data_IF_554743934080
#
_entry.id   IF_554743934080
#
_cell.length_a   1.000
_cell.length_b   1.000
_cell.length_c   1.000
_cell.angle_alpha   90.00
_cell.angle_beta   90.00
_cell.angle_gamma   90.00
#
_symmetry.space_group_name_H-M   'P 1'
#
loop_
_entity.id
_entity.type
_entity.pdbx_description
1 polymer ?
#
# COMPACT_ATOMS: atom_id res chain seq x y z
N UNK A 1 16.70 5.14 -1.94
CA UNK A 1 18.24 5.57 -2.11
C UNK A 1 18.95 6.15 -1.33
N UNK A 2 18.47 7.30 -0.28
CA UNK A 2 19.35 7.44 0.58
C UNK A 2 19.56 6.68 1.67
N UNK A 3 18.85 5.89 2.19
CA UNK A 3 19.28 4.74 3.47
C UNK A 3 20.32 3.70 2.83
N UNK A 4 20.23 3.83 1.76
CA UNK A 4 20.95 2.66 1.12
C UNK A 4 22.91 3.16 0.80
N UNK A 5 22.49 4.48 0.77
CA UNK A 5 24.15 4.93 0.41
C UNK A 5 24.07 5.35 1.97
N UNK A 6 24.18 5.56 3.27
CA UNK A 6 24.34 5.87 4.39
C UNK A 6 24.47 4.75 5.33
N UNK A 7 24.18 3.55 4.93
CA UNK A 7 24.30 2.41 5.86
C UNK A 7 24.94 1.48 5.46
N UNK A 8 25.83 1.00 6.27
CA UNK A 8 26.72 -0.28 5.97
C UNK A 8 26.23 -1.49 5.87
N UNK A 9 26.37 -2.12 5.04
CA UNK A 9 26.30 -3.56 4.84
C UNK A 9 25.55 -4.27 6.08
N UNK A 10 26.30 -4.56 7.04
CA UNK A 10 25.40 -5.32 7.93
C UNK A 10 24.47 -4.77 8.78
N UNK A 11 24.47 -3.03 9.03
CA UNK A 11 23.18 -2.55 9.50
C UNK A 11 21.96 -2.36 8.31
N UNK A 12 22.14 -2.35 6.76
CA UNK A 12 21.14 -2.07 6.27
C UNK A 12 19.85 -2.67 6.45
N UNK A 13 20.11 -4.20 6.61
CA UNK A 13 18.49 -5.05 6.99
C UNK A 13 17.67 -4.53 8.06
N UNK A 14 18.53 -4.10 8.98
CA UNK A 14 18.04 -3.98 10.41
C UNK A 14 17.20 -2.49 9.77
N UNK A 15 18.07 -1.12 9.25
CA UNK A 15 17.51 -0.20 8.96
C UNK A 15 16.09 -0.14 7.85
N UNK A 16 16.23 -0.92 7.03
CA UNK A 16 15.51 -1.48 6.15
C UNK A 16 13.91 -1.97 6.79
N UNK A 17 14.26 -2.40 7.75
CA UNK A 17 13.32 -3.35 9.04
C UNK A 17 12.56 -2.11 9.27
N UNK A 18 13.30 -1.06 10.06
CA UNK A 18 12.73 -0.31 10.94
C UNK A 18 11.68 1.10 9.93
N UNK A 19 12.43 1.14 8.54
CA UNK A 19 11.53 1.90 8.02
C UNK A 19 10.02 1.10 6.95
N UNK A 20 10.85 -0.09 7.40
CA UNK A 20 9.33 -1.22 6.59
C UNK A 20 8.07 -0.96 8.38
N UNK A 21 8.65 -0.88 9.14
CA UNK A 21 8.00 -0.40 10.42
C UNK A 21 7.30 0.91 10.52
N UNK A 22 8.08 1.93 10.40
CA UNK A 22 7.68 3.27 10.28
C UNK A 22 6.17 3.12 8.85
N UNK A 23 6.62 2.81 7.85
CA UNK A 23 5.42 2.61 6.94
C UNK A 23 4.21 2.15 7.12
N UNK A 24 4.21 0.74 7.82
CA UNK A 24 3.18 0.20 8.38
C UNK A 24 2.20 0.70 9.35
N UNK A 25 2.90 1.56 10.44
CA UNK A 25 2.25 2.24 12.03
C UNK A 25 1.26 3.67 10.73
N UNK A 26 2.06 4.36 9.80
CA UNK A 26 1.63 5.36 8.42
C UNK A 26 0.34 5.15 8.57
N UNK A 27 0.41 3.22 7.53
CA UNK A 27 -0.85 3.00 6.83
C UNK A 27 -2.04 2.69 7.91
N UNK A 28 -1.50 2.92 9.05
CA UNK A 28 -2.68 2.38 10.26
C UNK A 28 -3.55 3.70 11.04
N UNK A 29 -2.17 4.57 11.07
CA UNK A 29 -2.51 5.47 12.08
C UNK A 29 -2.81 6.93 11.16
N UNK A 30 -2.79 6.78 9.56
CA UNK A 30 -3.22 7.58 8.69
C UNK A 30 -4.57 8.04 8.74
N UNK A 31 -4.94 6.81 8.24
CA UNK A 31 -6.73 6.26 8.08
C UNK A 31 -7.48 6.67 9.71
N UNK A 32 -6.96 6.28 10.65
CA UNK A 32 -7.78 6.52 11.94
C UNK A 32 -8.03 8.12 12.79
N UNK A 33 -6.31 8.86 11.95
CA UNK A 33 -6.53 10.02 12.33
C UNK A 33 -7.34 10.82 11.18
N UNK A 34 -7.35 10.73 10.17
CA UNK A 34 -7.76 11.53 9.19
C UNK A 34 -9.35 11.14 9.52
N UNK A 35 -10.02 9.92 9.53
CA UNK A 35 -11.70 9.66 9.83
C UNK A 35 -11.79 10.60 11.09
N UNK A 36 -11.18 10.72 12.28
CA UNK A 36 -11.25 11.49 13.72
C UNK A 36 -11.68 12.76 12.80
N UNK A 37 -10.58 13.46 12.25
CA UNK A 37 -10.08 14.83 12.08
C UNK A 37 -11.34 15.26 10.74
N UNK A 38 -11.61 14.03 10.07
CA UNK A 38 -12.80 14.16 9.06
C UNK A 38 -14.35 14.33 9.41
N UNK A 39 -14.22 13.50 11.27
CA UNK A 39 -15.80 14.34 11.50
C UNK A 39 -15.99 15.85 11.90
N UNK A 40 -14.91 16.49 12.25
CA UNK A 40 -15.28 17.69 12.25
C UNK A 40 -14.81 18.54 11.14
N UNK A 41 -14.14 18.85 10.35
CA UNK A 41 -14.47 19.17 9.22
C UNK A 41 -13.55 18.24 8.10
N UNK A 42 -13.63 18.29 6.34
CA UNK A 42 -13.09 17.79 5.99
C UNK A 42 -12.21 18.38 5.62
N UNK A 43 -11.87 19.62 5.87
CA UNK A 43 -10.22 19.82 5.68
C UNK A 43 -9.41 19.36 6.57
N UNK A 44 -9.50 19.57 7.85
CA UNK A 44 -8.87 19.26 8.85
C UNK A 44 -7.64 18.14 8.44
N UNK A 45 -8.07 16.92 8.13
CA UNK A 45 -7.11 16.09 7.82
C UNK A 45 -6.02 16.50 6.44
N UNK A 46 -6.17 17.63 5.63
CA UNK A 46 -5.11 17.85 4.87
C UNK A 46 -4.07 19.00 5.45
N UNK A 47 -4.56 19.43 6.67
CA UNK A 47 -3.99 20.71 7.61
C UNK A 47 -2.85 20.19 8.32
N UNK A 48 -3.36 18.78 9.40
CA UNK A 48 -2.59 17.97 10.17
C UNK A 48 -1.62 17.31 8.91
N UNK A 49 -1.89 16.46 7.91
CA UNK A 49 -0.72 16.36 7.36
C UNK A 49 0.13 16.88 6.33
N UNK A 50 -0.31 18.83 6.50
CA UNK A 50 0.33 19.29 5.77
C UNK A 50 1.90 19.79 7.10
N UNK A 51 1.01 19.89 8.21
CA UNK A 51 1.71 20.06 9.49
C UNK A 51 2.57 19.50 9.43
N UNK A 52 2.53 17.71 9.60
CA UNK A 52 3.47 16.58 9.86
C UNK A 52 4.81 17.07 8.70
N UNK A 53 4.05 16.91 7.34
CA UNK A 53 4.83 17.06 6.63
C UNK A 53 5.91 18.45 6.74
N UNK A 54 5.71 19.20 6.92
CA UNK A 54 6.52 20.94 7.71
C UNK A 54 7.52 19.92 8.34
N UNK A 55 6.74 19.15 9.26
CA UNK A 55 7.63 19.27 10.55
C UNK A 55 9.12 18.03 10.36
N UNK A 56 8.60 16.79 9.32
CA UNK A 56 9.75 15.87 8.71
C UNK A 56 10.46 16.84 7.42
N UNK A 57 10.53 17.94 7.19
CA UNK A 57 11.37 18.93 6.32
C UNK A 57 11.94 19.58 6.96
N UNK A 58 12.16 19.70 8.12
CA UNK A 58 12.73 20.26 9.27
C UNK A 58 13.98 19.63 9.35
N UNK A 59 13.90 18.73 10.12
CA UNK A 59 15.24 17.44 10.13
C UNK A 59 15.75 17.05 8.51
N UNK A 60 14.36 17.15 7.32
CA UNK A 60 15.41 17.59 5.90
C UNK A 60 16.03 17.85 5.84
N UNK A 61 15.95 18.98 6.23
CA UNK A 61 17.05 20.54 5.58
C UNK A 61 18.21 20.43 6.66
N UNK A 62 18.04 20.19 7.95
CA UNK A 62 19.13 20.61 8.52
C UNK A 62 19.78 19.73 9.19
N UNK A 63 19.66 18.04 9.07
CA UNK A 63 20.20 17.32 9.62
C UNK A 63 20.41 16.15 8.62
N UNK A 64 20.05 15.95 7.18
CA UNK A 64 20.34 14.79 6.52
C UNK A 64 21.27 15.34 5.96
N UNK A 65 22.79 14.28 6.08
CA UNK A 65 23.80 14.93 4.75
C UNK A 65 24.23 14.90 3.38
N UNK A 66 24.49 15.62 2.12
CA UNK A 66 24.31 15.03 1.12
C UNK A 66 24.66 13.49 1.06
N UNK A 67 23.69 12.66 0.46
CA UNK A 67 23.84 11.68 0.00
C UNK A 67 24.63 10.29 -1.14
N UNK A 68 24.20 11.58 -2.40
CA UNK A 68 24.83 11.85 -3.58
C UNK A 68 26.34 11.83 -3.70
N UNK A 69 27.10 11.51 -3.22
CA UNK A 69 28.89 11.90 -3.42
C UNK A 69 29.46 11.86 -4.65
N UNK A 70 28.56 11.25 -5.73
CA UNK A 70 28.87 11.03 -7.08
C UNK A 70 29.13 12.19 -8.24
N UNK A 71 30.07 11.87 -9.17
CA UNK A 71 29.73 13.38 -10.07
C UNK A 71 28.50 13.15 -11.01
N UNK A 72 27.75 14.43 -11.33
CA UNK A 72 26.70 15.14 -11.52
C UNK A 72 27.04 14.60 -13.27
N UNK A 73 26.41 13.38 -13.78
CA UNK A 73 26.16 12.77 -14.56
C UNK A 73 25.61 14.02 -15.72
N UNK A 74 25.59 14.03 -16.57
CA UNK A 74 24.35 14.96 -17.71
C UNK A 74 23.66 14.30 -18.11
N UNK A 75 22.19 14.77 -17.76
CA UNK A 75 21.07 13.93 -17.84
C UNK A 75 20.87 13.71 -19.56
N UNK A 76 21.30 12.33 -19.75
CA UNK A 76 20.68 12.25 -21.32
C UNK A 76 19.28 12.15 -21.51
N UNK A 77 18.62 12.53 -22.26
CA UNK A 77 17.31 12.63 -22.82
C UNK A 77 16.36 11.27 -22.89
N UNK A 78 17.43 10.10 -23.48
CA UNK A 78 16.78 9.04 -23.50
C UNK A 78 16.54 8.32 -21.51
N UNK A 79 17.06 8.76 -20.63
CA UNK A 79 16.79 8.36 -19.56
C UNK A 79 15.52 9.01 -18.95
N UNK A 80 15.09 10.26 -19.87
CA UNK A 80 13.75 10.83 -19.27
C UNK A 80 12.51 9.88 -19.38
N UNK A 81 13.09 8.55 -20.56
CA UNK A 81 11.85 8.36 -21.21
C UNK A 81 11.61 7.07 -20.21
N UNK A 82 10.32 6.79 -19.25
CA UNK A 82 10.22 5.68 -18.47
C UNK A 82 9.82 4.56 -19.44
N UNK A 83 9.29 4.87 -20.62
CA UNK A 83 8.97 3.38 -21.55
C UNK A 83 9.80 3.03 -22.43
N UNK A 84 11.12 3.37 -22.55
CA UNK A 84 12.23 3.01 -23.14
C UNK A 84 12.52 2.05 -22.47
N UNK A 85 12.42 1.83 -21.15
CA UNK A 85 12.80 0.54 -20.59
C UNK A 85 11.60 -1.02 -20.72
N UNK A 86 10.49 -0.62 -21.13
CA UNK A 86 9.62 -1.65 -21.71
C UNK A 86 9.80 -1.70 -23.22
N UNK A 87 11.09 -1.49 -23.92
CA UNK A 87 11.57 -1.89 -24.77
C UNK A 87 12.17 -3.38 -24.91
N UNK A 88 12.84 -3.52 -23.48
CA UNK A 88 13.46 -5.05 -23.12
C UNK A 88 12.25 -5.89 -23.01
N UNK A 89 11.33 -5.73 -22.39
CA UNK A 89 10.73 -6.56 -21.89
C UNK A 89 9.30 -6.94 -23.11
N UNK A 90 9.48 -6.25 -23.95
CA UNK A 90 8.80 -6.79 -25.28
C UNK A 90 9.31 -8.46 -26.18
N UNK A 91 11.16 -8.52 -25.61
CA UNK A 91 11.30 -9.73 -26.16
C UNK A 91 11.25 -10.56 -25.30
N UNK A 92 10.74 -10.15 -24.24
CA UNK A 92 10.22 -11.97 -23.29
C UNK A 92 8.86 -12.01 -22.75
N UNK A 93 7.97 -12.79 -23.67
CA UNK A 93 6.75 -13.40 -23.77
C UNK A 93 6.53 -13.54 -22.46
N UNK A 94 7.57 -14.34 -21.66
CA UNK A 94 7.12 -14.90 -20.43
C UNK A 94 6.39 -13.51 -19.49
N UNK A 95 8.39 -12.85 -19.04
CA UNK A 95 7.75 -11.05 -18.89
C UNK A 95 7.15 -10.52 -18.80
N UNK A 96 6.37 -10.07 -19.90
CA UNK A 96 5.44 -9.43 -20.27
C UNK A 96 3.73 -10.13 -19.88
N UNK A 97 3.78 -11.32 -19.93
CA UNK A 97 2.75 -11.96 -18.95
C UNK A 97 2.45 -11.73 -17.68
N UNK A 98 3.98 -11.82 -16.64
CA UNK A 98 3.69 -11.59 -15.50
C UNK A 98 3.25 -10.07 -15.44
N UNK A 99 4.42 -8.93 -15.94
CA UNK A 99 3.71 -7.77 -16.43
C UNK A 99 2.15 -7.42 -16.00
N UNK A 100 1.70 -8.18 -17.19
CA UNK A 100 0.31 -8.01 -17.40
C UNK A 100 -0.75 -8.31 -15.86
N UNK A 101 -0.10 -9.56 -15.95
CA UNK A 101 -1.18 -10.12 -14.72
C UNK A 101 -0.51 -9.47 -13.14
N UNK A 102 0.66 -8.95 -12.95
CA UNK A 102 0.96 -7.82 -11.93
C UNK A 102 -0.45 -7.01 -11.88
N UNK A 103 0.16 -5.66 -13.79
CA UNK A 103 -0.76 -4.88 -13.45
C UNK A 103 -2.40 -5.17 -13.13
N UNK A 104 -2.76 -6.18 -13.62
CA UNK A 104 -3.98 -6.52 -13.54
C UNK A 104 -4.33 -6.71 -12.09
N UNK A 105 -3.47 -7.28 -11.23
CA UNK A 105 -3.47 -7.21 -9.67
C UNK A 105 -3.92 -6.16 -9.15
N UNK A 106 -2.73 -5.70 -9.21
CA UNK A 106 -2.76 -4.15 -8.75
C UNK A 106 -3.50 -3.21 -8.96
N UNK A 107 -4.28 -2.74 -10.51
CA UNK A 107 -5.50 -2.40 -10.67
C UNK A 107 -6.57 -2.99 -9.83
N UNK A 108 -7.00 -4.19 -10.05
CA UNK A 108 -8.14 -4.55 -8.90
C UNK A 108 -7.66 -3.96 -7.38
N UNK A 109 -6.81 -4.41 -7.08
CA UNK A 109 -6.29 -3.46 -5.58
C UNK A 109 -6.18 -2.32 -5.49
N UNK A 110 -6.27 -1.61 -6.46
CA UNK A 110 -7.08 -0.55 -6.41
C UNK A 110 -8.47 0.48 -6.02
N UNK A 111 -9.42 -0.79 -6.44
CA UNK A 111 -10.76 -0.20 -6.15
C UNK A 111 -11.24 -0.76 -5.03
N UNK A 112 -10.70 -1.38 -4.12
CA UNK A 112 -11.06 -0.71 -2.72
C UNK A 112 -10.52 0.57 -2.32
N UNK A 113 -9.45 1.33 -2.30
CA UNK A 113 -9.04 2.32 -1.96
C UNK A 113 -9.53 3.17 -2.59
N UNK A 114 -10.25 3.60 -3.76
CA UNK A 114 -10.98 4.48 -4.21
C UNK A 114 -12.46 4.42 -4.17
N UNK A 115 -13.41 3.11 -4.16
CA UNK A 115 -14.73 3.19 -3.79
C UNK A 115 -15.13 2.73 -2.36
N UNK A 116 -14.11 2.45 -1.45
CA UNK A 116 -14.26 2.06 -0.31
C UNK A 116 -15.29 3.05 0.50
N UNK A 117 -15.00 4.65 0.65
CA UNK A 117 -15.68 5.46 1.61
C UNK A 117 -16.80 5.55 0.68
N UNK A 118 -17.01 5.66 -1.02
CA UNK A 118 -18.59 6.04 -1.38
C UNK A 118 -19.06 5.07 -1.23
N UNK A 119 -18.97 3.40 -1.49
CA UNK A 119 -19.63 2.49 -1.26
C UNK A 119 -20.21 2.04 0.02
N UNK A 120 -19.46 2.45 0.98
CA UNK A 120 -19.88 2.65 2.60
C UNK A 120 -20.86 3.62 2.84
N UNK A 121 -20.58 4.66 2.40
CA UNK A 121 -21.31 6.02 2.31
C UNK A 121 -22.84 5.60 2.04
N UNK A 122 -22.97 5.15 0.63
CA UNK A 122 -24.03 5.20 -0.28
C UNK A 122 -24.80 3.78 -0.05
N UNK A 123 -24.39 2.45 0.31
CA UNK A 123 -24.79 1.40 0.47
C UNK A 123 -25.36 0.83 2.07
N UNK A 124 -24.64 1.29 3.33
CA UNK A 124 -24.44 0.89 4.22
C UNK A 124 -24.65 2.24 5.24
N UNK A 125 -25.02 3.72 4.55
CA UNK A 125 -25.06 4.81 5.48
C UNK A 125 -23.94 5.07 6.73
N UNK A 126 -22.40 4.92 6.18
CA UNK A 126 -21.44 4.69 7.39
C UNK A 126 -21.26 6.39 7.20
N UNK A 127 -21.05 6.96 8.75
CA UNK A 127 -20.41 8.05 9.05
C UNK A 127 -18.47 8.13 8.54
N UNK A 128 -18.32 9.10 8.27
CA UNK A 128 -16.93 9.46 8.54
C UNK A 128 -16.17 8.61 9.37
N UNK A 129 -16.82 8.13 10.47
CA UNK A 129 -15.85 7.70 11.87
C UNK A 129 -16.03 5.96 11.70
N UNK A 130 -16.88 5.72 10.89
CA UNK A 130 -16.77 4.22 10.85
C UNK A 130 -16.19 3.96 9.42
N UNK A 131 -16.18 4.51 8.49
CA UNK A 131 -14.97 4.78 7.08
C UNK A 131 -13.69 4.23 7.53
N UNK A 132 -13.53 5.57 8.46
CA UNK A 132 -11.76 5.30 9.30
C UNK A 132 -11.27 4.09 10.05
N UNK A 133 -12.39 3.96 10.86
CA UNK A 133 -12.36 2.97 11.85
C UNK A 133 -12.45 1.51 10.61
N UNK A 134 -12.87 1.10 9.34
CA UNK A 134 -13.10 0.18 8.68
C UNK A 134 -11.61 0.07 7.92
N UNK A 135 -11.34 1.42 7.48
CA UNK A 135 -9.60 1.38 6.93
C UNK A 135 -8.93 0.74 7.90
N UNK A 136 -8.55 1.43 8.58
CA UNK A 136 -8.07 1.20 9.97
C UNK A 136 -7.69 -0.50 10.18
N UNK A 137 -8.90 -1.20 9.92
CA UNK A 137 -9.20 -2.45 10.60
C UNK A 137 -8.49 -3.50 9.73
N UNK A 138 -9.13 -3.20 7.99
CA UNK A 138 -8.40 -3.58 6.81
C UNK A 138 -6.92 -3.73 6.69
N UNK A 139 -6.33 -2.25 7.11
CA UNK A 139 -4.86 -2.14 7.27
C UNK A 139 -4.16 -3.02 8.05
N UNK A 140 -4.51 -2.78 9.57
CA UNK A 140 -4.06 -3.79 10.11
C UNK A 140 -4.29 -5.67 10.19
N UNK A 141 -5.47 -5.87 9.17
CA UNK A 141 -5.36 -7.13 8.87
C UNK A 141 -4.51 -7.66 8.17
N UNK A 142 -4.51 -6.61 6.76
CA UNK A 142 -3.46 -6.56 5.84
C UNK A 142 -2.02 -6.55 5.79
N UNK A 143 -1.04 -6.27 7.13
CA UNK A 143 -0.85 -5.76 7.57
C UNK A 143 -0.16 -7.50 8.42
N UNK A 144 -0.91 -7.89 8.94
CA UNK A 144 -0.56 -9.19 9.99
C UNK A 144 -0.63 -10.37 9.13
N UNK A 145 -1.75 -10.35 7.99
CA UNK A 145 -2.30 -11.29 6.68
C UNK A 145 -0.71 -11.31 6.02
N UNK A 146 0.01 -10.20 5.54
CA UNK A 146 1.01 -9.97 5.17
C UNK A 146 2.67 -10.80 5.89
N UNK A 147 2.35 -10.29 6.97
CA UNK A 147 3.79 -11.15 7.61
C UNK A 147 3.23 -12.35 8.80
N UNK A 148 2.21 -12.67 8.84
CA UNK A 148 1.58 -14.49 9.04
C UNK A 148 1.68 -15.30 8.25
N UNK A 149 0.55 -14.64 7.12
CA UNK A 149 0.14 -15.42 6.27
C UNK A 149 1.14 -16.27 4.64
N UNK A 150 1.66 -14.63 4.42
CA UNK A 150 1.91 -15.04 3.13
C UNK A 150 3.63 -15.52 3.13
N UNK A 151 4.27 -15.41 4.40
CA UNK A 151 5.30 -16.75 3.83
C UNK A 151 5.54 -18.17 4.08
N UNK A 152 4.46 -18.39 5.29
CA UNK A 152 4.02 -20.21 5.20
C UNK A 152 3.55 -20.49 4.09
N UNK A 153 2.51 -19.51 3.70
CA UNK A 153 1.67 -20.47 2.52
C UNK A 153 2.52 -20.55 1.39
N UNK A 154 3.54 -19.57 1.24
CA UNK A 154 4.57 -19.23 -0.19
C UNK A 154 4.92 -20.50 -0.03
N UNK A 155 6.07 -20.82 1.13
CA UNK A 155 6.82 -21.95 1.54
C UNK A 155 6.16 -23.47 1.41
N UNK A 156 5.20 -23.47 1.98
CA UNK A 156 4.05 -24.94 1.62
C UNK A 156 3.82 -25.21 0.49
N UNK A 157 3.12 -23.94 -0.30
CA UNK A 157 2.01 -24.12 -1.61
C UNK A 157 2.95 -24.03 -2.80
N UNK A 158 3.93 -23.10 -2.89
CA UNK A 158 4.99 -22.46 -3.75
C UNK A 158 4.29 -21.00 -4.55
N UNK A 159 4.97 -20.34 -4.79
CA UNK A 159 4.70 -19.07 -5.02
C UNK A 159 3.08 -19.19 -6.03
N UNK A 160 3.57 -20.10 -7.00
CA UNK A 160 2.01 -19.66 -7.81
C UNK A 160 0.85 -20.06 -7.18
N UNK A 161 0.95 -20.95 -6.49
CA UNK A 161 -0.57 -21.41 -5.84
C UNK A 161 -0.54 -20.47 -4.69
N UNK A 162 -0.21 -20.01 -3.68
CA UNK A 162 0.04 -18.85 -3.08
C UNK A 162 -0.35 -17.55 -3.84
N UNK A 163 0.05 -17.35 -4.49
CA UNK A 163 -0.47 -16.41 -5.74
C UNK A 163 -2.15 -16.24 -6.13
N UNK A 164 -2.37 -17.92 -6.64
CA UNK A 164 -3.61 -18.04 -7.19
C UNK A 164 -4.74 -18.46 -5.87
N UNK A 165 -4.42 -18.67 -4.98
CA UNK A 165 -5.19 -19.04 -3.55
C UNK A 165 -5.65 -17.42 -3.05
N UNK A 166 -4.40 -16.56 -3.27
CA UNK A 166 -4.97 -14.97 -2.72
C UNK A 166 -5.98 -14.32 -4.08
N UNK A 167 -5.72 -14.56 -5.46
CA UNK A 167 -6.72 -13.89 -5.99
C UNK A 167 -7.76 -14.66 -5.58
N UNK A 168 -8.09 -16.19 -5.65
CA UNK A 168 -9.70 -16.91 -5.09
C UNK A 168 -10.27 -16.19 -4.00
N UNK A 169 -9.59 -15.58 -2.94
CA UNK A 169 -9.82 -14.88 -1.90
C UNK A 169 -10.41 -13.55 -2.09
N UNK A 170 -9.43 -13.00 -2.79
CA UNK A 170 -9.81 -11.77 -3.44
C UNK A 170 -11.38 -11.62 -3.63
N UNK A 171 -11.37 -12.47 -4.95
CA UNK A 171 -12.76 -12.11 -5.98
C UNK A 171 -13.63 -12.94 -5.19
N UNK A 172 -13.61 -14.05 -4.02
CA UNK A 172 -14.75 -14.21 -3.38
C UNK A 172 -15.16 -12.90 -2.23
N UNK A 173 -14.07 -12.51 -1.89
CA UNK A 173 -14.58 -11.49 -1.01
C UNK A 173 -15.28 -10.36 -2.04
N UNK A 174 -15.08 -9.61 -3.23
CA UNK A 174 -15.69 -8.79 -3.88
C UNK A 174 -17.16 -9.22 -4.07
N UNK A 175 -17.26 -11.02 -4.58
CA UNK A 175 -18.65 -11.55 -4.62
C UNK A 175 -19.46 -11.53 -3.03
N UNK A 176 -18.85 -11.29 -2.65
CA UNK A 176 -19.53 -11.34 -0.83
C UNK A 176 -19.76 -9.92 -0.21
N UNK A 177 -18.81 -8.88 -0.73
CA UNK A 177 -19.19 -7.73 -0.33
C UNK A 177 -20.40 -7.13 -1.79
N UNK A 178 -20.57 -7.56 -2.94
CA UNK A 178 -21.76 -7.21 -3.39
C UNK A 178 -23.42 -7.69 -3.35
N UNK A 179 -22.84 -8.62 -2.55
CA UNK A 179 -24.25 -9.23 -2.15
C UNK A 179 -24.59 -9.24 -0.29
N UNK A 180 -23.61 -7.97 -0.01
CA UNK A 180 -23.48 -7.28 1.52
C UNK A 180 -25.09 -6.61 1.67
N UNK A 181 -25.40 -6.88 2.50
CA UNK A 181 -27.23 -5.94 2.52
C UNK A 181 -26.85 -5.44 3.75
N UNK A 182 -25.60 -5.42 4.74
CA UNK A 182 -25.76 -4.85 6.53
C UNK A 182 -24.44 -4.42 6.57
N UNK A 183 -24.08 -3.31 6.56
CA UNK A 183 -22.68 -2.85 6.78
C UNK A 183 -21.90 -4.04 7.74
N UNK A 184 -22.08 -4.48 8.70
CA UNK A 184 -21.70 -5.10 9.55
C UNK A 184 -21.07 -6.18 9.34
N UNK A 185 -21.93 -6.73 7.66
CA UNK A 185 -21.23 -8.30 7.13
C UNK A 185 -19.47 -7.59 5.95
N UNK A 186 -19.27 -6.45 6.18
CA UNK A 186 -18.31 -6.04 5.60
C UNK A 186 -17.11 -6.33 6.15
N UNK A 187 -16.78 -6.38 7.87
CA UNK A 187 -15.78 -6.38 8.29
C UNK A 187 -15.63 -7.99 8.70
N UNK A 188 -16.57 -8.99 8.15
CA UNK A 188 -15.87 -10.71 8.09
C UNK A 188 -15.03 -11.01 6.73
N UNK A 189 -15.73 -9.88 5.64
CA UNK A 189 -15.60 -9.58 4.40
C UNK A 189 -14.04 -9.25 3.99
N UNK A 190 -13.53 -8.64 4.81
CA UNK A 190 -12.41 -7.74 4.75
C UNK A 190 -11.31 -8.67 5.32
N UNK A 191 -11.23 -10.05 5.84
CA UNK A 191 -10.89 -11.00 6.23
C UNK A 191 -9.97 -11.74 5.40
N UNK A 192 -11.01 -11.76 4.43
CA UNK A 192 -10.50 -12.49 2.94
C UNK A 192 -9.92 -11.31 2.06
N UNK A 193 -10.80 -10.32 1.94
CA UNK A 193 -9.66 -9.38 1.28
C UNK A 193 -8.35 -8.67 1.54
N UNK A 194 -8.22 -9.00 2.75
CA UNK A 194 -6.89 -8.29 3.36
C UNK A 194 -6.06 -9.92 3.35
N UNK A 195 -6.46 -10.83 3.31
CA UNK A 195 -5.35 -12.39 3.25
C UNK A 195 -5.63 -12.53 1.42
N UNK A 196 -5.96 -11.70 0.36
CA UNK A 196 -5.72 -11.87 -0.96
C UNK A 196 -4.07 -11.42 -1.64
#
# INVERSE_FOLDING_TARGET
AYIADITDGDERARHFGFMSACFGFGMVAGPVLGGLMGGFSPHAPFFAAAALNGLNFLPGCFLLPESHKGERRPLRREALNPLASFRWARGMTVVAALMAVFFIMQLVGQVPAALWVIFGEDRFHWDATTIGISLAAFGILHSLAQAMITGPVAARLGERRALMLGMIADGTGYILLAFATRGWMAFPIMVLLASG
#
